data_IF_836014130714
#
_entry.id   IF_836014130714
#
_cell.length_a   1.000
_cell.length_b   1.000
_cell.length_c   1.000
_cell.angle_alpha   90.00
_cell.angle_beta   90.00
_cell.angle_gamma   90.00
#
_symmetry.space_group_name_H-M   'P 1'
#
loop_
_entity.id
_entity.type
_entity.pdbx_description
1 polymer ?
#
# COMPACT_ATOMS: atom_id res chain seq x y z
N UNK A 1 11.60 -8.73 11.67
CA UNK A 1 11.27 -9.63 10.00
C UNK A 1 10.42 -8.86 9.42
N UNK A 2 11.03 -9.17 8.09
CA UNK A 2 10.58 -8.23 7.43
C UNK A 2 9.38 -9.94 6.79
N UNK A 3 7.75 -9.28 6.17
CA UNK A 3 6.98 -10.35 5.47
C UNK A 3 6.60 -9.06 4.27
N UNK A 4 6.10 -10.47 3.41
CA UNK A 4 5.32 -9.91 2.07
C UNK A 4 3.72 -10.17 2.64
N UNK A 5 3.32 -8.97 2.16
CA UNK A 5 2.10 -9.17 2.70
C UNK A 5 1.16 -8.68 0.90
N UNK A 6 -0.21 -8.82 0.89
CA UNK A 6 -1.09 -8.33 -0.13
C UNK A 6 -1.17 -6.93 -0.05
N UNK A 7 -1.39 -5.89 -0.91
CA UNK A 7 -1.40 -4.65 -0.90
C UNK A 7 -2.97 -4.31 0.49
N UNK A 8 -3.75 -5.53 -0.27
CA UNK A 8 -5.16 -4.87 0.35
C UNK A 8 -4.94 -5.02 1.93
N UNK A 9 -3.61 -5.48 2.30
CA UNK A 9 -3.66 -5.58 4.25
C UNK A 9 -3.17 -4.96 5.03
N UNK A 10 -2.58 -3.76 3.69
CA UNK A 10 -1.59 -2.78 4.65
C UNK A 10 -2.47 -1.50 5.09
N UNK A 11 -2.17 -1.18 6.30
CA UNK A 11 -2.87 -0.17 6.91
C UNK A 11 -2.01 0.83 7.19
N UNK A 12 -2.40 2.39 7.51
CA UNK A 12 -2.17 3.52 7.70
C UNK A 12 -1.62 3.07 9.70
N UNK A 13 -0.54 3.74 9.21
CA UNK A 13 0.56 3.76 10.29
C UNK A 13 1.04 2.56 10.60
N UNK A 14 0.98 1.52 9.64
CA UNK A 14 2.17 0.55 9.33
C UNK A 14 3.25 0.93 8.86
N UNK A 15 4.47 0.23 9.01
CA UNK A 15 5.17 0.22 8.06
C UNK A 15 6.01 -0.41 6.87
N UNK A 16 5.73 -0.30 5.73
CA UNK A 16 6.44 -0.45 4.51
C UNK A 16 7.78 -0.32 4.13
N UNK A 17 8.05 -1.13 3.31
CA UNK A 17 10.14 -1.38 2.71
C UNK A 17 9.79 -0.48 1.77
N UNK A 18 10.72 0.85 1.20
CA UNK A 18 10.54 1.58 -0.14
C UNK A 18 12.45 1.76 -0.48
N UNK A 19 12.38 1.01 -1.04
CA UNK A 19 14.10 1.49 -1.70
C UNK A 19 14.87 0.50 -0.55
N UNK A 20 14.36 -0.39 0.14
CA UNK A 20 15.01 -0.65 1.18
C UNK A 20 15.26 0.05 2.85
N UNK A 21 14.16 0.56 2.67
CA UNK A 21 14.02 2.32 3.64
C UNK A 21 12.82 1.47 4.48
N UNK A 22 12.61 1.73 5.48
CA UNK A 22 11.40 1.64 6.51
C UNK A 22 10.34 2.80 6.52
N UNK A 23 9.39 2.66 6.07
CA UNK A 23 8.65 4.41 5.69
C UNK A 23 7.22 4.28 6.15
N UNK A 24 6.80 5.01 7.14
CA UNK A 24 5.46 5.01 7.52
C UNK A 24 4.44 5.16 6.75
N UNK A 25 3.77 4.45 6.85
CA UNK A 25 2.38 4.67 5.84
C UNK A 25 1.16 6.21 6.43
N UNK A 26 1.58 6.78 5.48
CA UNK A 26 0.71 7.78 6.11
C UNK A 26 -0.63 8.06 5.52
N UNK A 27 -0.87 7.56 4.53
CA UNK A 27 -2.06 7.63 3.83
C UNK A 27 -2.33 6.04 2.80
N UNK A 28 -3.01 5.55 2.46
CA UNK A 28 -3.94 4.43 1.36
C UNK A 28 -5.04 5.45 0.41
N UNK A 29 -5.20 5.12 -0.30
CA UNK A 29 -6.16 5.75 -1.29
C UNK A 29 -5.99 4.04 -2.36
N UNK A 30 -6.98 3.97 -2.62
CA UNK A 30 -7.79 2.64 -3.65
C UNK A 30 -8.43 3.23 -4.80
N UNK A 31 -8.32 2.83 -5.77
CA UNK A 31 -9.25 2.93 -7.17
C UNK A 31 -9.65 1.88 -7.80
N UNK A 32 -10.81 2.26 -8.83
CA UNK A 32 -11.18 1.27 -9.49
C UNK A 32 -11.34 2.11 -11.14
N UNK A 33 -10.54 2.27 -12.08
CA UNK A 33 -10.49 2.84 -13.06
C UNK A 33 -11.70 2.16 -13.86
N UNK A 34 -12.80 1.87 -14.03
CA UNK A 34 -13.47 1.46 -14.34
C UNK A 34 -14.50 -0.65 -14.36
N UNK A 35 -15.25 -0.68 -14.24
CA UNK A 35 -16.32 -2.01 -14.11
C UNK A 35 -15.33 -3.41 -13.98
N UNK A 36 -14.37 -3.28 -15.15
CA UNK A 36 -14.02 -4.12 -15.49
C UNK A 36 -11.92 -4.21 -15.31
N UNK A 37 -11.98 -2.95 -14.47
CA UNK A 37 -10.54 -2.87 -14.08
C UNK A 37 -9.99 -3.15 -13.01
N UNK A 38 -8.86 -3.39 -12.68
CA UNK A 38 -8.01 -3.54 -11.57
C UNK A 38 -7.82 -2.87 -10.53
N UNK A 39 -8.02 -3.04 -9.47
CA UNK A 39 -8.25 -2.07 -8.07
C UNK A 39 -6.54 -1.60 -8.06
N UNK A 40 -6.36 -0.31 -8.10
CA UNK A 40 -5.22 0.33 -7.91
C UNK A 40 -5.11 0.95 -6.67
N UNK A 41 -4.03 1.09 -6.05
CA UNK A 41 -3.56 1.51 -4.70
C UNK A 41 -2.76 2.57 -4.75
N UNK A 42 -2.57 3.65 -4.08
CA UNK A 42 -1.51 4.53 -4.25
C UNK A 42 -1.12 4.88 -2.35
N UNK A 43 -0.25 4.37 -2.04
CA UNK A 43 0.58 4.77 -0.97
C UNK A 43 1.18 5.61 -0.74
N UNK A 44 0.91 6.89 0.25
CA UNK A 44 2.36 7.85 0.45
C UNK A 44 2.97 7.12 2.15
N UNK A 45 3.83 7.42 2.05
CA UNK A 45 4.83 6.93 2.86
C UNK A 45 6.37 7.76 3.40
#
# INVERSE_FOLDING_TARGET
MKEMAEVRELRVNRYIIIDNEPCKIVSITTSKPGKHGDAKARIEA
#
